data_IF_020643586717
#
_entry.id   IF_020643586717
#
_cell.length_a   1.000
_cell.length_b   1.000
_cell.length_c   1.000
_cell.angle_alpha   90.00
_cell.angle_beta   90.00
_cell.angle_gamma   90.00
#
_symmetry.space_group_name_H-M   'P 1'
#
loop_
_entity.id
_entity.type
_entity.pdbx_description
1 polymer ?
#
# COMPACT_ATOMS: atom_id res chain seq x y z
N UNK A 1 -8.91 -13.29 -16.99
CA UNK A 1 -10.29 -13.12 -17.43
C UNK A 1 -10.74 -11.64 -16.12
N UNK A 2 -11.65 -10.89 -16.70
CA UNK A 2 -11.63 -9.72 -15.79
C UNK A 2 -12.79 -9.82 -14.65
N UNK A 3 -13.62 -10.60 -14.41
CA UNK A 3 -14.15 -11.08 -13.14
C UNK A 3 -13.07 -11.75 -12.34
N UNK A 4 -11.78 -11.75 -12.54
CA UNK A 4 -10.85 -13.06 -11.65
C UNK A 4 -10.65 -11.69 -10.24
N UNK A 5 -11.03 -12.60 -9.35
CA UNK A 5 -10.68 -11.91 -7.83
C UNK A 5 -9.44 -11.07 -8.00
N UNK A 6 -8.80 -10.09 -7.41
CA UNK A 6 -7.80 -9.64 -7.02
C UNK A 6 -7.34 -9.15 -5.56
N UNK A 7 -8.52 -8.75 -4.88
CA UNK A 7 -8.87 -8.19 -3.89
C UNK A 7 -9.42 -8.39 -3.11
N UNK A 8 -9.12 -10.05 -2.12
CA UNK A 8 -10.40 -10.47 -1.47
C UNK A 8 -10.68 -9.77 -0.19
N UNK A 9 -9.81 -8.48 0.58
CA UNK A 9 -10.35 -7.89 1.32
C UNK A 9 -11.41 -7.25 1.09
N UNK A 10 -11.06 -6.79 -0.07
CA UNK A 10 -12.03 -5.29 -0.97
C UNK A 10 -13.32 -5.91 -2.18
N UNK A 11 -13.75 -7.13 -2.19
CA UNK A 11 -13.93 -7.87 -2.88
C UNK A 11 -13.54 -7.23 -4.77
N UNK A 12 -12.27 -7.02 -4.79
CA UNK A 12 -11.96 -5.95 -6.34
C UNK A 12 -11.41 -7.16 -7.39
N UNK A 13 -11.98 -7.38 -8.49
CA UNK A 13 -11.62 -8.06 -9.37
C UNK A 13 -11.19 -7.14 -10.47
N UNK A 14 -10.21 -8.33 -11.21
CA UNK A 14 -9.34 -7.53 -12.61
C UNK A 14 -9.73 -6.27 -13.40
N UNK A 15 -11.17 -6.52 -13.81
CA UNK A 15 -11.31 -5.47 -14.61
C UNK A 15 -11.20 -3.93 -13.82
N UNK A 16 -11.97 -4.38 -12.78
CA UNK A 16 -11.92 -3.00 -12.09
C UNK A 16 -11.00 -2.05 -11.82
N UNK A 17 -9.96 -2.81 -11.79
CA UNK A 17 -8.35 -2.41 -12.02
C UNK A 17 -7.85 -1.70 -12.75
N UNK A 18 -7.90 -2.75 -13.98
CA UNK A 18 -7.50 -1.90 -15.50
C UNK A 18 -8.39 -1.26 -15.65
N UNK A 19 -9.41 -1.85 -15.54
CA UNK A 19 -10.80 -0.34 -15.96
C UNK A 19 -10.58 0.94 -15.54
N UNK A 20 -10.23 1.13 -14.02
CA UNK A 20 -10.35 2.34 -13.42
C UNK A 20 -8.87 3.04 -14.18
N UNK A 21 -7.26 1.88 -14.26
CA UNK A 21 -6.50 2.58 -14.80
C UNK A 21 -6.49 3.40 -15.83
N UNK A 22 -7.20 2.72 -16.80
CA UNK A 22 -7.61 3.42 -18.81
C UNK A 22 -8.28 4.50 -18.20
N UNK A 23 -9.46 4.37 -17.88
CA UNK A 23 -10.63 5.53 -17.85
C UNK A 23 -9.97 6.60 -16.63
N UNK A 24 -8.93 6.47 -15.86
CA UNK A 24 -8.72 7.70 -15.24
C UNK A 24 -7.14 8.05 -15.44
N UNK A 25 -6.49 7.51 -16.04
CA UNK A 25 -4.72 7.19 -16.47
C UNK A 25 -4.17 7.59 -14.67
N UNK A 26 -4.71 6.17 -14.43
CA UNK A 26 -3.69 6.25 -12.73
C UNK A 26 -2.60 5.44 -13.14
N UNK A 27 -1.60 6.50 -12.76
CA UNK A 27 -0.38 5.82 -13.12
C UNK A 27 0.57 5.42 -11.46
N UNK A 28 0.07 5.43 -10.31
CA UNK A 28 0.78 5.60 -9.22
C UNK A 28 -0.19 4.09 -8.34
N UNK A 29 0.46 3.12 -7.81
CA UNK A 29 -0.27 2.17 -6.83
C UNK A 29 -1.39 3.16 -6.39
N UNK A 30 -0.61 4.28 -5.47
CA UNK A 30 -1.50 4.66 -4.11
C UNK A 30 -2.94 5.25 -5.04
N UNK A 31 -2.94 6.02 -6.50
CA UNK A 31 -3.99 6.22 -7.22
C UNK A 31 -5.00 5.25 -7.30
N UNK A 32 -4.11 3.80 -7.34
CA UNK A 32 -5.36 2.78 -7.92
C UNK A 32 -5.78 2.04 -6.12
N UNK A 33 -5.35 2.52 -5.40
CA UNK A 33 -6.15 2.05 -3.94
C UNK A 33 -6.62 3.43 -3.77
N UNK A 34 -6.63 4.62 -3.86
CA UNK A 34 -7.83 5.48 -3.72
C UNK A 34 -9.04 5.28 -4.52
N UNK A 35 -8.96 4.73 -5.91
CA UNK A 35 -10.13 4.73 -6.79
C UNK A 35 -10.52 3.35 -6.87
N UNK A 36 -9.94 1.83 -6.42
CA UNK A 36 -10.78 1.10 -6.34
C UNK A 36 -10.56 -0.16 -5.34
N UNK A 37 -9.66 0.40 -4.00
CA UNK A 37 -9.59 0.16 -2.45
C UNK A 37 -8.49 -1.30 -2.47
N UNK A 38 -8.27 -1.51 -4.15
CA UNK A 38 -7.26 -2.74 -4.02
C UNK A 38 -5.79 -2.13 -3.73
N UNK A 39 -5.56 -3.07 -2.69
CA UNK A 39 -4.16 -3.01 -2.24
C UNK A 39 -4.38 -2.13 -0.42
N UNK A 40 -5.49 -1.41 -0.77
CA UNK A 40 -5.83 -0.31 0.53
C UNK A 40 -5.95 -1.17 2.24
N UNK A 41 -6.39 -2.60 2.15
CA UNK A 41 -6.88 -3.12 3.38
C UNK A 41 -5.87 -4.09 3.29
N UNK A 42 -5.35 -5.06 3.68
CA UNK A 42 -4.69 -6.35 3.75
C UNK A 42 -3.26 -5.99 3.81
N UNK A 43 -3.27 -5.54 2.10
CA UNK A 43 -1.95 -5.68 0.98
C UNK A 43 -1.82 -7.02 0.92
N UNK A 44 -1.84 -8.00 0.96
CA UNK A 44 -1.49 -9.53 0.13
C UNK A 44 -1.58 -9.15 -1.03
N UNK A 45 -2.50 -8.43 -1.78
CA UNK A 45 -3.00 -8.31 -2.70
C UNK A 45 -2.01 -7.30 -3.51
N UNK A 46 -1.05 -6.54 -2.95
CA UNK A 46 -0.09 -5.36 -3.67
C UNK A 46 0.80 -5.90 -4.81
N UNK A 47 1.66 -6.95 -4.96
CA UNK A 47 2.01 -7.52 -6.07
C UNK A 47 1.65 -8.11 -7.42
N UNK A 48 0.32 -8.40 -6.89
CA UNK A 48 -0.72 -8.73 -7.95
C UNK A 48 -1.07 -7.68 -8.58
N UNK A 49 -1.64 -6.24 -7.69
CA UNK A 49 -2.21 -5.12 -8.43
C UNK A 49 -0.49 -4.83 -9.05
N UNK A 50 0.10 -4.69 -8.75
CA UNK A 50 1.70 -3.67 -9.16
C UNK A 50 2.12 -4.56 -10.73
N UNK A 51 1.56 -5.75 -10.35
CA UNK A 51 1.65 -6.82 -12.19
C UNK A 51 0.99 -6.11 -13.21
N UNK A 52 -0.35 -6.01 -12.29
CA UNK A 52 -1.31 -5.49 -13.23
C UNK A 52 -1.10 -4.21 -13.94
N UNK A 53 -0.79 -3.20 -12.84
CA UNK A 53 -0.30 -2.01 -13.36
C UNK A 53 0.75 -1.93 -14.54
N UNK A 54 1.89 -2.60 -14.19
CA UNK A 54 3.07 -3.11 -15.50
C UNK A 54 2.40 -3.27 -16.36
N UNK A 55 1.34 -4.17 -16.32
CA UNK A 55 0.42 -4.77 -18.05
C UNK A 55 0.37 -3.82 -18.28
N UNK A 56 -0.62 -3.27 -17.46
CA UNK A 56 -1.56 -2.33 -18.18
C UNK A 56 -1.05 -0.77 -18.93
N UNK A 57 -0.20 -0.43 -18.17
CA UNK A 57 0.68 0.89 -18.17
C UNK A 57 2.07 0.77 -18.95
N UNK A 58 2.48 -0.80 -18.84
CA UNK A 58 3.95 -0.48 -19.72
C UNK A 58 5.12 0.30 -19.03
N UNK A 59 5.90 0.58 -19.72
CA UNK A 59 6.94 1.55 -19.49
C UNK A 59 6.52 2.99 -18.75
N UNK A 60 5.16 3.33 -19.00
CA UNK A 60 4.97 4.96 -17.90
C UNK A 60 4.81 4.03 -16.53
N UNK A 61 4.63 2.76 -16.15
CA UNK A 61 4.77 2.82 -14.78
C UNK A 61 6.29 3.13 -14.50
N UNK A 62 6.24 3.75 -13.39
CA UNK A 62 7.22 3.91 -12.56
C UNK A 62 7.14 3.14 -11.38
N UNK A 63 8.04 2.11 -10.88
CA UNK A 63 7.44 1.61 -9.35
C UNK A 63 8.61 2.21 -8.61
N UNK A 64 9.77 2.76 -8.88
CA UNK A 64 10.95 3.43 -8.19
C UNK A 64 10.40 4.55 -7.94
N UNK A 65 9.43 4.99 -7.86
CA UNK A 65 8.64 6.32 -7.50
C UNK A 65 8.09 6.20 -5.69
N UNK A 66 9.22 5.89 -5.55
CA UNK A 66 8.37 5.72 -3.55
C UNK A 66 7.87 7.38 -3.32
N UNK A 67 6.55 7.19 -2.82
CA UNK A 67 6.43 8.24 -2.45
C UNK A 67 5.72 7.83 -1.05
N UNK A 68 6.88 9.15 -0.19
CA UNK A 68 6.47 8.70 1.09
C UNK A 68 4.74 8.85 2.09
N UNK A 69 4.66 8.06 2.71
CA UNK A 69 3.16 8.00 3.08
C UNK A 69 3.20 9.22 4.15
N UNK A 70 3.41 10.07 4.33
CA UNK A 70 3.56 11.40 5.20
C UNK A 70 5.09 12.15 5.04
N UNK A 71 4.86 13.27 5.93
CA UNK A 71 6.54 13.96 5.59
C UNK A 71 7.27 13.45 6.85
N UNK A 72 6.26 12.46 7.88
CA UNK A 72 7.61 12.19 8.82
C UNK A 72 8.52 10.80 8.58
N UNK A 73 8.34 10.36 7.45
CA UNK A 73 9.20 9.49 7.22
C UNK A 73 9.40 9.79 5.21
N UNK A 74 10.70 9.08 5.18
CA UNK A 74 11.07 8.83 3.31
C UNK A 74 9.97 7.08 2.94
N UNK A 75 9.76 6.85 3.87
CA UNK A 75 9.38 5.57 3.34
C UNK A 75 7.83 5.70 3.00
N UNK A 76 7.57 4.43 1.27
CA UNK A 76 6.39 5.04 1.10
C UNK A 76 5.56 3.42 2.42
N UNK A 77 4.25 3.10 1.71
CA UNK A 77 3.34 2.28 2.89
C UNK A 77 3.82 0.88 2.98
N UNK A 78 4.31 0.52 1.54
CA UNK A 78 4.49 -1.02 1.21
C UNK A 78 6.18 -1.10 2.33
N UNK A 79 6.74 -0.25 1.65
CA UNK A 79 8.39 -0.36 2.51
C UNK A 79 8.08 -0.69 3.94
N UNK A 80 7.01 0.46 4.31
CA UNK A 80 7.05 0.46 6.25
C UNK A 80 6.13 -0.90 6.79
N UNK A 81 5.19 -1.98 5.45
CA UNK A 81 4.56 -3.14 5.96
C UNK A 81 5.76 -3.98 5.81
N UNK A 82 6.24 -3.72 4.47
CA UNK A 82 7.49 -5.02 4.60
C UNK A 82 8.06 -4.85 5.84
N UNK A 83 8.80 -3.84 6.00
CA UNK A 83 9.43 -4.02 7.39
C UNK A 83 9.36 -3.95 8.95
N UNK A 84 8.08 -3.68 9.11
CA UNK A 84 7.19 -4.21 10.23
C UNK A 84 6.98 -6.03 9.72
N UNK A 85 7.05 -6.45 8.91
CA UNK A 85 6.92 -7.64 9.06
C UNK A 85 8.78 -8.28 9.72
N UNK A 86 9.41 -8.17 8.33
CA UNK A 86 11.15 -8.41 8.72
C UNK A 86 11.25 -7.91 9.59
N UNK A 87 11.22 -7.36 10.47
CA UNK A 87 11.45 -6.87 11.62
C UNK A 87 10.98 -7.33 12.97
N UNK A 88 9.59 -8.17 12.90
CA UNK A 88 9.00 -8.22 13.84
C UNK A 88 8.22 -7.07 14.87
N UNK A 89 7.99 -6.30 14.12
CA UNK A 89 7.51 -4.43 15.15
C UNK A 89 6.12 -4.92 14.99
N UNK A 90 5.61 -5.12 16.60
CA UNK A 90 4.60 -4.80 17.02
C UNK A 90 3.80 -3.61 17.60
N UNK A 91 4.81 -2.71 17.87
CA UNK A 91 3.67 -1.46 18.27
C UNK A 91 4.16 -0.38 17.60
N UNK A 92 3.24 0.61 17.69
CA UNK A 92 3.68 2.26 16.73
C UNK A 92 4.85 2.61 17.41
N UNK A 93 5.09 2.70 18.44
CA UNK A 93 6.93 2.89 18.90
C UNK A 93 7.49 2.64 18.24
N UNK A 94 7.60 1.17 18.53
CA UNK A 94 8.93 0.29 18.12
C UNK A 94 9.28 0.43 16.50
N UNK A 95 7.99 0.82 15.61
CA UNK A 95 8.10 1.01 14.15
C UNK A 95 8.57 2.25 14.23
N UNK A 96 7.65 3.60 14.60
CA UNK A 96 8.40 4.86 14.93
C UNK A 96 10.00 5.01 15.20
N UNK A 97 10.75 4.11 16.37
CA UNK A 97 12.14 4.18 16.67
C UNK A 97 12.93 3.17 15.40
N UNK A 98 12.73 2.31 15.33
CA UNK A 98 13.07 0.87 14.12
C UNK A 98 13.40 1.85 12.98
N UNK A 99 12.24 2.63 12.35
CA UNK A 99 12.16 2.97 11.02
C UNK A 99 12.64 4.52 11.23
N UNK A 100 13.21 4.93 12.29
CA UNK A 100 13.99 6.30 12.01
C UNK A 100 12.72 7.39 11.82
N UNK A 101 11.64 7.24 11.67
CA UNK A 101 10.36 8.59 12.15
C UNK A 101 11.02 9.69 12.26
N UNK A 102 10.82 10.81 11.37
CA UNK A 102 11.51 12.46 12.40
C UNK A 102 10.70 12.70 13.32
N UNK A 103 9.16 12.31 13.47
CA UNK A 103 8.97 12.41 14.54
C UNK A 103 8.56 11.59 15.91
N UNK A 104 8.56 11.46 17.13
CA UNK A 104 7.93 10.79 17.98
C UNK A 104 6.40 10.50 17.50
N UNK A 105 5.69 11.29 17.57
CA UNK A 105 4.20 11.41 18.11
C UNK A 105 3.67 11.04 16.56
N UNK A 106 4.47 11.21 15.94
CA UNK A 106 4.11 11.09 14.07
C UNK A 106 3.01 12.20 14.01
N UNK A 107 2.25 11.88 13.03
CA UNK A 107 1.15 12.78 12.46
C UNK A 107 -0.60 12.14 12.27
N UNK A 108 -1.72 12.99 12.12
CA UNK A 108 -2.49 12.41 11.59
C UNK A 108 -3.24 11.72 10.24
N UNK A 109 -1.79 11.15 9.50
CA UNK A 109 -1.63 10.59 8.58
C UNK A 109 -1.18 8.99 8.79
N UNK A 110 -0.25 9.31 9.60
CA UNK A 110 0.48 7.95 9.88
C UNK A 110 0.36 6.98 11.04
N UNK A 111 -0.34 7.35 12.17
CA UNK A 111 -0.69 7.33 13.09
C UNK A 111 -1.49 6.13 13.03
N UNK A 112 -2.63 6.53 12.36
CA UNK A 112 -3.74 5.76 12.09
C UNK A 112 -3.40 4.17 10.60
N UNK A 113 -2.50 4.65 9.85
CA UNK A 113 -1.85 3.44 9.09
C UNK A 113 -1.29 2.68 9.95
N UNK A 114 -0.05 3.00 10.42
CA UNK A 114 0.78 2.33 11.32
C UNK A 114 -0.16 1.38 12.63
N UNK A 115 -1.42 1.74 12.95
CA UNK A 115 -1.97 1.07 13.77
C UNK A 115 -2.89 0.10 12.97
N UNK A 116 -2.93 0.61 11.83
CA UNK A 116 -4.01 -0.85 11.02
C UNK A 116 -2.94 -1.68 10.47
N UNK A 117 -1.83 -1.13 10.06
CA UNK A 117 -0.90 -2.40 9.61
C UNK A 117 -0.77 -3.64 10.98
N UNK A 118 -0.28 -2.92 11.70
CA UNK A 118 -0.09 -3.90 12.82
C UNK A 118 -1.29 -4.78 13.18
N UNK A 119 -2.67 -4.15 13.09
CA UNK A 119 -3.76 -4.85 13.25
C UNK A 119 -3.88 -6.53 12.40
N UNK A 120 -3.28 -5.53 11.33
CA UNK A 120 -3.57 -6.97 9.75
C UNK A 120 -2.69 -8.06 10.18
N UNK A 121 -1.61 -7.51 10.46
CA UNK A 121 0.19 -8.39 10.48
C UNK A 121 0.06 -8.73 12.01
N UNK A 122 -0.53 -8.55 12.73
CA UNK A 122 -0.44 -9.33 14.18
C UNK A 122 -1.56 -8.79 14.74
N UNK A 123 -2.76 -9.76 14.60
CA UNK A 123 -4.12 -10.21 14.90
C UNK A 123 -3.91 -10.46 16.58
N UNK A 124 -4.31 -10.45 17.27
CA UNK A 124 -4.29 -10.52 19.06
C UNK A 124 -4.58 -12.41 18.90
#
# INVERSE_FOLDING_TARGET
>A
PDDAEICGCNGVCKGKITGAITGKGLTSLDDVRAHTKASASCGSCTGLVEKLMVLTLGDTYNPAAVQPMCSCTTLGHDEVRRLIKAKGLKTIPAVMQELEWKTSCGCAKCRPALNYYLVCDWPD
#
